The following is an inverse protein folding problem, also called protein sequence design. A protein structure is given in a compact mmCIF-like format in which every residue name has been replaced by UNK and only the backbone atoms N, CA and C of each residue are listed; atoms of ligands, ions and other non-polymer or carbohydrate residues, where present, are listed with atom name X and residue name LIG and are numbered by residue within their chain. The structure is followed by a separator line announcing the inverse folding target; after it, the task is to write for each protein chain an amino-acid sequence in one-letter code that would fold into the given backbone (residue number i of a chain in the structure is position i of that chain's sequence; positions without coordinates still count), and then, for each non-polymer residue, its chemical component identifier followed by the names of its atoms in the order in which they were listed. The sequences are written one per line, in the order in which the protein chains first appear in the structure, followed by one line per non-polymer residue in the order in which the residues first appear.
data_IF_400426776194
#
_entry.id   IF_400426776194
#
_cell.length_a   1.000
_cell.length_b   1.000
_cell.length_c   1.000
_cell.angle_alpha   90.00
_cell.angle_beta   90.00
_cell.angle_gamma   90.00
#
_symmetry.space_group_name_H-M   'P 1'
#
loop_
_entity.id
_entity.type
_entity.pdbx_description
1 polymer ?
#
# COMPACT_ATOMS: atom_id res chain seq x y z
N UNK A 1 3.94 -0.57 1.90
CA UNK A 1 2.77 -1.37 1.83
C UNK A 1 3.03 -2.26 0.75
N UNK A 2 2.25 -3.20 0.64
CA UNK A 2 2.33 -4.19 -0.65
C UNK A 2 1.64 -4.23 -1.14
N UNK A 3 1.40 -4.70 -2.68
CA UNK A 3 0.16 -4.20 -3.68
C UNK A 3 -1.21 -4.67 -3.33
N UNK A 4 -2.34 -3.76 -3.08
CA UNK A 4 -3.43 -3.81 -3.02
C UNK A 4 -3.91 -3.54 -1.69
N UNK A 5 -3.06 -3.18 -0.71
CA UNK A 5 -2.98 -3.00 0.46
C UNK A 5 -4.11 -1.69 0.95
N UNK A 6 -5.05 -1.48 2.16
CA UNK A 6 -5.67 -0.30 2.51
C UNK A 6 -4.93 0.15 3.60
N UNK A 7 -5.10 1.76 3.83
CA UNK A 7 -4.55 2.09 4.90
C UNK A 7 -5.11 3.65 4.81
N UNK A 8 -5.12 4.52 5.86
CA UNK A 8 -5.79 5.72 5.87
C UNK A 8 -4.73 6.70 6.69
N UNK A 9 -4.86 8.23 6.02
CA UNK A 9 -3.62 9.42 6.45
C UNK A 9 -5.00 10.19 7.46
N UNK A 10 -4.59 10.50 8.53
CA UNK A 10 -5.02 11.15 9.52
C UNK A 10 -4.40 12.58 9.79
N UNK A 11 -5.16 13.51 9.39
CA UNK A 11 -5.01 14.37 9.23
C UNK A 11 -5.49 15.89 10.35
N UNK A 12 -5.13 16.48 10.88
CA UNK A 12 -5.74 17.62 12.28
C UNK A 12 -5.57 18.54 11.71
N UNK A 13 -6.05 19.97 11.44
CA UNK A 13 -6.03 21.04 11.73
C UNK A 13 -6.47 21.86 13.22
N UNK A 14 -5.44 22.62 13.48
CA UNK A 14 -5.68 23.32 15.09
C UNK A 14 -5.72 24.95 14.26
N UNK A 15 -6.40 25.60 14.80
CA UNK A 15 -8.28 25.19 15.89
C UNK A 15 -8.67 23.68 14.90
N UNK A 16 -9.38 22.95 15.54
CA UNK A 16 -10.37 22.51 14.89
C UNK A 16 -11.18 22.53 14.16
N UNK A 17 -12.03 23.89 14.42
CA UNK A 17 -12.80 24.22 13.34
C UNK A 17 -12.26 25.06 11.97
N UNK A 18 -11.31 24.73 11.50
CA UNK A 18 -10.73 25.24 10.47
C UNK A 18 -11.29 24.81 9.23
N UNK A 19 -11.90 23.59 9.22
CA UNK A 19 -12.20 22.98 8.36
C UNK A 19 -11.51 21.56 7.83
N UNK A 20 -11.78 21.72 6.13
CA UNK A 20 -11.21 20.29 5.52
C UNK A 20 -9.93 20.27 4.68
N UNK A 21 -9.27 19.24 4.85
CA UNK A 21 -8.15 19.38 3.92
C UNK A 21 -8.11 18.56 2.72
N UNK A 22 -7.29 18.21 2.29
CA UNK A 22 -7.08 17.51 0.59
C UNK A 22 -6.17 16.88 0.19
N UNK A 23 -6.12 15.53 -0.38
CA UNK A 23 -5.36 14.61 -0.25
C UNK A 23 -4.97 14.18 -1.62
N UNK A 24 -3.70 14.80 -2.27
CA UNK A 24 -3.34 14.46 -3.91
C UNK A 24 -1.64 13.15 -3.69
N UNK A 25 -1.94 12.36 -4.80
CA UNK A 25 -0.80 11.70 -4.86
C UNK A 25 0.49 12.34 -5.91
N UNK A 26 1.14 11.96 -5.89
CA UNK A 26 2.23 12.37 -6.85
C UNK A 26 2.36 11.41 -7.89
N UNK A 27 1.43 10.04 -7.87
CA UNK A 27 1.47 8.83 -8.42
C UNK A 27 0.41 8.27 -8.53
N UNK A 28 -0.62 7.96 -8.69
CA UNK A 28 -2.20 7.32 -8.42
C UNK A 28 -1.91 5.60 -9.37
N UNK A 29 -0.98 5.58 -10.05
CA UNK A 29 -0.74 4.30 -10.60
C UNK A 29 0.04 2.96 -9.60
N UNK A 30 0.88 4.22 -8.52
CA UNK A 30 1.78 3.33 -7.14
C UNK A 30 0.51 3.84 -6.24
N UNK A 31 0.45 4.67 -5.56
CA UNK A 31 -0.54 4.95 -4.48
C UNK A 31 -1.91 6.06 -5.16
N UNK A 32 -3.23 5.36 -4.89
CA UNK A 32 -4.28 6.11 -5.08
C UNK A 32 -4.52 6.87 -3.34
N UNK A 33 -5.33 7.78 -3.35
CA UNK A 33 -5.68 8.60 -1.84
C UNK A 33 -7.13 8.95 -2.62
N UNK A 34 -8.32 9.16 -1.87
CA UNK A 34 -9.33 9.22 -1.90
C UNK A 34 -9.46 10.15 -1.24
N UNK A 35 -10.89 11.50 -1.11
CA UNK A 35 -11.17 12.66 -0.27
C UNK A 35 -11.52 12.07 1.12
N UNK A 36 -11.47 10.87 1.39
CA UNK A 36 -11.83 10.23 2.82
C UNK A 36 -10.76 9.84 3.51
N UNK A 37 -9.34 10.65 3.03
CA UNK A 37 -8.07 9.95 3.37
C UNK A 37 -8.00 8.37 3.11
N UNK A 38 -8.73 7.91 2.62
CA UNK A 38 -8.25 6.48 2.08
C UNK A 38 -6.94 5.77 1.40
N UNK A 39 -6.17 5.78 1.58
CA UNK A 39 -4.44 5.02 0.75
C UNK A 39 -4.67 3.62 0.42
N UNK A 40 -4.31 3.46 -1.02
CA UNK A 40 -4.39 2.26 -1.65
C UNK A 40 -3.33 2.07 -2.71
N UNK A 41 -2.39 0.85 -2.38
CA UNK A 41 -1.29 0.53 -2.97
C UNK A 41 -1.82 -0.06 -4.13
N UNK A 42 -1.46 -0.01 -5.27
CA UNK A 42 -2.04 -0.02 -6.69
C UNK A 42 -1.16 -0.31 -7.76
N UNK A 43 0.09 -0.27 -7.18
CA UNK A 43 1.51 -1.03 -8.32
C UNK A 43 2.72 -0.31 -7.09
N UNK A 44 3.81 -1.37 -7.80
CA UNK A 44 5.09 -1.34 -7.09
C UNK A 44 5.76 0.32 -7.47
N UNK A 45 6.48 0.73 -6.62
CA UNK A 45 7.10 2.17 -6.78
C UNK A 45 6.74 3.02 -5.39
N UNK A 46 7.36 4.02 -5.71
CA UNK A 46 7.07 5.28 -4.80
C UNK A 46 6.12 6.04 -5.07
N UNK A 47 5.33 6.70 -4.53
CA UNK A 47 4.92 8.14 -4.56
C UNK A 47 4.68 8.95 -3.21
N UNK A 48 4.40 10.22 -3.14
CA UNK A 48 4.52 11.00 -2.00
C UNK A 48 2.73 11.77 -2.01
N UNK A 49 2.38 11.56 -0.91
CA UNK A 49 1.09 11.90 -0.44
C UNK A 49 1.35 13.18 0.00
N UNK A 50 0.33 14.27 -0.55
CA UNK A 50 0.49 15.23 0.38
C UNK A 50 -1.03 15.85 0.60
N UNK A 51 -0.85 16.52 1.63
CA UNK A 51 -2.20 17.10 2.72
C UNK A 51 -1.81 18.55 2.18
N UNK A 52 -3.08 19.06 1.95
CA UNK A 52 -3.14 20.36 1.83
C UNK A 52 -4.57 21.23 2.44
N UNK A 53 -4.22 22.44 3.08
CA UNK A 53 -5.01 23.32 3.65
C UNK A 53 -5.04 24.50 3.28
N UNK A 54 -6.04 25.20 2.08
CA UNK A 54 -5.99 26.55 1.12
C UNK A 54 -6.48 27.69 2.42
N UNK A 55 -7.19 27.78 3.15
CA UNK A 55 -7.47 28.67 4.08
C UNK A 55 -9.11 29.01 3.68
N UNK A 56 -9.86 29.41 4.44
CA UNK A 56 -11.08 30.13 4.52
C UNK A 56 -11.12 31.48 4.58
N UNK A 57 -12.25 31.98 5.26
CA UNK A 57 -12.89 33.44 5.51
C UNK A 57 -11.98 33.61 6.83
N UNK A 58 -11.81 32.35 7.47
CA UNK A 58 -11.56 32.49 9.27
C UNK A 58 -10.15 32.60 9.07
N UNK A 59 -9.83 31.17 8.40
CA UNK A 59 -8.22 30.68 8.80
C UNK A 59 -7.37 30.70 7.30
N UNK A 60 -5.98 31.48 8.00
CA UNK A 60 -5.38 31.18 6.37
C UNK A 60 -4.79 29.60 5.98
N UNK A 61 -4.34 29.65 4.86
CA UNK A 61 -3.78 28.49 4.18
C UNK A 61 -2.36 27.79 5.37
N UNK A 62 -2.57 26.64 5.91
CA UNK A 62 -2.02 25.64 6.07
C UNK A 62 -0.55 25.31 5.11
N UNK A 63 0.35 25.15 5.78
CA UNK A 63 1.85 24.39 5.01
C UNK A 63 1.41 22.99 4.66
N UNK A 64 1.97 22.75 3.63
CA UNK A 64 1.51 21.14 3.10
C UNK A 64 2.21 20.35 3.66
N UNK A 65 1.58 19.34 4.11
CA UNK A 65 2.81 18.07 4.82
C UNK A 65 2.49 17.22 3.61
N UNK A 66 3.85 16.48 3.31
CA UNK A 66 3.92 15.46 2.68
C UNK A 66 4.94 13.94 2.83
N UNK A 67 3.59 12.95 2.85
CA UNK A 67 4.66 11.75 3.45
C UNK A 67 4.75 10.75 1.87
N UNK A 68 6.60 10.00 2.19
CA UNK A 68 6.60 8.85 0.96
C UNK A 68 6.17 7.89 1.47
N UNK A 69 5.33 7.42 0.27
CA UNK A 69 4.41 5.96 0.28
C UNK A 69 5.51 5.38 -0.76
N UNK A 70 6.18 3.87 0.11
CA UNK A 70 6.99 2.79 -0.86
C UNK A 70 5.65 1.92 -0.75
N UNK A 71 5.56 1.38 -2.29
CA UNK A 71 4.73 -0.45 -2.74
C UNK A 71 5.56 -0.77 -2.87
N UNK A 72 5.66 -2.36 -2.70
CA UNK A 72 6.56 -3.51 -2.71
C UNK A 72 6.05 -5.04 -3.27
N UNK A 73 6.55 -5.55 -3.71
CA UNK A 73 5.96 -6.91 -3.59
C UNK A 73 6.62 -7.97 -3.42
N UNK A 74 6.61 -9.25 -2.55
CA UNK A 74 7.39 -9.95 -1.87
C UNK A 74 6.57 -11.15 -2.32
N UNK A 75 7.90 -12.57 -2.45
CA UNK A 75 7.79 -13.70 -2.80
C UNK A 75 7.75 -14.60 -1.57
N UNK A 76 6.74 -15.43 -1.40
CA UNK A 76 6.91 -16.84 -0.27
C UNK A 76 6.72 -17.77 -1.11
N UNK A 77 8.26 -18.39 -0.58
CA UNK A 77 8.86 -19.74 -1.26
C UNK A 77 8.45 -20.50 0.01
N UNK A 78 8.00 -21.58 -0.16
CA UNK A 78 7.64 -22.52 1.08
C UNK A 78 7.23 -24.49 0.62
N UNK A 79 8.13 -24.89 1.05
CA UNK A 79 7.96 -26.31 0.85
C UNK A 79 7.71 -27.02 1.82
N UNK A 80 6.62 -28.49 2.20
CA UNK A 80 6.30 -29.32 3.63
C UNK A 80 7.88 -29.92 3.52
N UNK A 81 7.77 -30.43 4.65
CA UNK A 81 8.91 -31.75 4.61
C UNK A 81 8.80 -32.92 3.87
N UNK A 82 9.82 -33.88 3.26
CA UNK A 82 9.79 -34.52 2.66
C UNK A 82 10.11 -35.84 3.36
N UNK A 83 9.42 -37.25 3.29
CA UNK A 83 10.38 -38.39 3.53
C UNK A 83 10.18 -38.76 2.75
N UNK A 84 11.08 -40.27 2.06
CA UNK A 84 11.30 -40.43 0.87
C UNK A 84 11.03 -42.36 1.30
N UNK A 85 10.30 -42.84 0.41
CA UNK A 85 10.38 -44.60 0.39
C UNK A 85 10.93 -45.37 -0.53
N UNK A 86 12.05 -46.45 -0.88
CA UNK A 86 12.37 -46.77 -1.78
C UNK A 86 11.35 -47.26 -3.08
N UNK A 87 11.29 -46.93 -4.17
CA UNK A 87 10.19 -47.40 -5.19
C UNK A 87 9.00 -46.41 -4.78
N UNK A 88 8.76 -45.47 -3.75
CA UNK A 88 8.05 -44.67 -3.61
C UNK A 88 7.66 -43.58 -4.49
N UNK A 89 5.81 -43.30 -4.49
CA UNK A 89 5.71 -42.33 -5.52
C UNK A 89 5.54 -40.73 -5.20
N UNK A 90 6.29 -40.36 -3.87
CA UNK A 90 6.59 -39.24 -3.45
C UNK A 90 7.51 -37.96 -3.79
N UNK A 91 6.82 -36.80 -4.03
CA UNK A 91 6.97 -35.84 -4.60
C UNK A 91 7.49 -34.60 -3.56
N UNK A 92 8.42 -34.11 -4.10
CA UNK A 92 8.78 -32.68 -3.20
C UNK A 92 8.17 -31.33 -4.27
N UNK A 93 6.75 -30.83 -3.42
CA UNK A 93 6.59 -29.75 -3.65
C UNK A 93 6.91 -28.54 -3.45
N UNK A 94 7.20 -27.50 -4.26
CA UNK A 94 7.16 -26.39 -3.84
C UNK A 94 6.05 -25.10 -4.15
N UNK A 95 5.57 -24.60 -3.05
CA UNK A 95 4.96 -23.39 -3.48
C UNK A 95 5.17 -22.18 -3.39
N UNK A 96 5.06 -21.36 -4.53
CA UNK A 96 5.54 -20.07 -4.74
C UNK A 96 4.02 -18.80 -4.12
N UNK A 97 4.02 -18.62 -3.86
CA UNK A 97 2.45 -17.29 -3.29
C UNK A 97 3.23 -15.84 -3.27
N UNK A 98 2.36 -14.92 -3.83
CA UNK A 98 2.73 -13.80 -2.66
C UNK A 98 3.00 -13.65 -1.32
N UNK A 99 3.17 -12.72 -0.68
CA UNK A 99 2.91 -12.46 0.81
C UNK A 99 0.95 -12.48 0.94
N UNK A 100 0.49 -12.81 0.73
CA UNK A 100 -1.00 -12.56 1.00
C UNK A 100 -1.47 -13.91 0.79
N UNK A 101 -0.86 -14.79 0.27
CA UNK A 101 -1.06 -16.46 0.10
C UNK A 101 -1.77 -16.67 -1.29
N UNK A 102 -1.49 -15.83 -2.30
CA UNK A 102 -2.07 -16.06 -3.72
C UNK A 102 -1.01 -16.77 -4.89
N UNK A 103 -1.14 -17.45 -5.56
CA UNK A 103 -0.12 -18.30 -6.45
C UNK A 103 0.39 -17.44 -6.96
N UNK A 104 1.72 -17.14 -6.99
CA UNK A 104 2.58 -16.51 -8.18
C UNK A 104 2.73 -16.82 -9.45
N UNK A 105 1.49 -16.54 -10.28
CA UNK A 105 1.03 -17.18 -11.81
C UNK A 105 1.94 -16.00 -12.34
N UNK A 106 2.88 -16.21 -13.23
CA UNK A 106 3.85 -15.71 -14.07
C UNK A 106 2.60 -14.52 -14.77
N UNK A 107 2.91 -13.15 -14.02
CA UNK A 107 2.55 -11.97 -14.90
C UNK A 107 3.09 -11.39 -16.08
N UNK A 108 2.76 -12.09 -17.28
CA UNK A 108 3.52 -11.52 -18.44
C UNK A 108 3.56 -10.76 -19.02
#
# INVERSE_FOLDING_TARGET
MEIGDNSSIVATLTPADAGNVTFTSSNSSVVAVDAKSNVKAVGVGKANITVSFAGDDKYAAAENKTVEVTVAEYMVVSAPDLTKYYNGPERFVVIVTDSKGNPWVNQS
#
